data_IF_133794324734
#
_entry.id   IF_133794324734
#
_cell.length_a   1.000
_cell.length_b   1.000
_cell.length_c   1.000
_cell.angle_alpha   90.00
_cell.angle_beta   90.00
_cell.angle_gamma   90.00
#
_symmetry.space_group_name_H-M   'P 1'
#
loop_
_entity.id
_entity.type
_entity.pdbx_description
1 polymer ?
#
# COMPACT_ATOMS: atom_id res chain seq x y z
N UNK A 1 0.14 -3.07 29.79
CA UNK A 1 -0.95 -2.39 29.24
C UNK A 1 -1.39 -3.27 28.25
N UNK A 2 -2.11 -3.91 28.12
CA UNK A 2 -2.80 -4.79 26.65
C UNK A 2 -4.11 -4.10 26.13
N UNK A 3 -4.30 -3.38 25.21
CA UNK A 3 -6.17 -2.84 24.44
C UNK A 3 -6.40 -4.51 24.44
N UNK A 4 -7.74 -4.87 24.84
CA UNK A 4 -8.53 -6.08 24.22
C UNK A 4 -9.00 -5.89 22.89
N UNK A 5 -8.35 -6.99 22.02
CA UNK A 5 -8.75 -7.12 20.39
C UNK A 5 -10.18 -6.85 20.15
N UNK A 6 -10.88 -7.02 21.05
CA UNK A 6 -12.28 -6.14 20.72
C UNK A 6 -12.72 -4.76 20.78
N UNK A 7 -11.99 -4.33 21.70
CA UNK A 7 -11.82 -2.84 21.49
C UNK A 7 -11.22 -2.32 20.58
N UNK A 8 -10.11 -2.72 20.29
CA UNK A 8 -9.37 -2.07 19.56
C UNK A 8 -10.04 -2.45 17.47
N UNK A 9 -10.91 -3.85 17.49
CA UNK A 9 -11.61 -3.68 16.52
C UNK A 9 -12.86 -3.13 16.34
N UNK A 10 -13.68 -3.22 17.43
CA UNK A 10 -14.92 -1.96 17.61
C UNK A 10 -14.21 -0.75 16.99
N UNK A 11 -12.81 -0.26 17.44
CA UNK A 11 -12.93 1.52 17.36
C UNK A 11 -12.76 1.60 15.73
N UNK A 12 -11.75 0.63 15.13
CA UNK A 12 -11.57 0.49 13.54
C UNK A 12 -12.73 0.84 12.69
N UNK A 13 -13.74 -0.40 13.37
CA UNK A 13 -14.98 -0.17 12.54
C UNK A 13 -15.64 0.96 12.47
N UNK A 14 -15.71 1.43 13.87
CA UNK A 14 -16.17 3.18 13.69
C UNK A 14 -15.66 4.11 13.39
N UNK A 15 -14.22 3.96 13.32
CA UNK A 15 -13.44 4.82 12.28
C UNK A 15 -13.32 4.67 10.86
N UNK A 16 -13.95 3.35 10.00
CA UNK A 16 -14.24 2.98 9.76
C UNK A 16 -12.37 2.62 8.59
N UNK A 17 -11.77 2.52 9.33
CA UNK A 17 -10.12 2.13 8.81
C UNK A 17 -9.82 0.74 9.37
N UNK A 18 -8.95 0.15 8.28
CA UNK A 18 -8.46 -0.97 8.46
C UNK A 18 -7.59 -0.87 9.51
N UNK A 19 -7.92 -2.45 10.35
CA UNK A 19 -6.54 -2.71 11.51
C UNK A 19 -5.89 -3.91 11.47
N UNK A 20 -4.59 -4.00 11.91
CA UNK A 20 -4.09 -5.21 11.72
C UNK A 20 -3.20 -4.99 13.53
N UNK A 21 -3.25 -6.69 13.53
CA UNK A 21 -2.05 -6.75 15.28
C UNK A 21 -0.83 -6.74 14.84
N UNK A 22 0.39 -6.21 15.06
CA UNK A 22 1.33 -6.25 15.24
C UNK A 22 2.39 -7.24 16.19
N UNK A 23 3.53 -7.70 16.04
CA UNK A 23 4.70 -7.61 17.37
C UNK A 23 6.01 -7.52 16.57
N UNK A 24 6.68 -6.17 16.66
CA UNK A 24 8.31 -6.29 16.57
C UNK A 24 8.87 -6.86 16.97
N UNK A 25 8.62 -7.25 18.56
CA UNK A 25 9.53 -8.02 18.94
C UNK A 25 9.62 -9.74 18.23
N UNK A 26 7.82 -10.07 18.09
CA UNK A 26 8.08 -11.42 17.47
C UNK A 26 8.07 -11.39 15.83
N UNK A 27 8.38 -10.74 15.12
CA UNK A 27 8.26 -10.10 14.17
C UNK A 27 7.23 -10.63 13.46
N UNK A 28 5.59 -10.76 13.97
CA UNK A 28 4.65 -10.59 13.50
C UNK A 28 3.91 -9.94 12.69
N UNK A 29 3.58 -9.99 12.26
CA UNK A 29 2.65 -9.20 11.06
C UNK A 29 3.06 -7.41 10.58
N UNK A 30 4.43 -7.59 10.85
CA UNK A 30 5.32 -6.28 10.27
C UNK A 30 5.25 -6.31 9.29
N UNK A 31 5.53 -7.34 8.29
CA UNK A 31 5.56 -6.85 6.72
C UNK A 31 4.34 -7.05 6.66
N UNK A 32 3.64 -7.27 6.36
CA UNK A 32 1.80 -7.32 5.97
C UNK A 32 1.65 -6.15 6.41
N UNK A 33 1.35 -5.46 7.51
CA UNK A 33 1.30 -3.95 7.96
C UNK A 33 1.86 -2.96 6.73
N UNK A 34 2.93 -2.91 6.70
CA UNK A 34 3.43 -2.29 5.51
C UNK A 34 3.01 -2.33 4.37
N UNK A 35 3.09 -3.71 3.83
CA UNK A 35 2.43 -4.27 2.65
C UNK A 35 0.77 -3.57 2.63
N UNK A 36 0.15 -4.30 3.19
CA UNK A 36 -1.82 -3.38 3.30
C UNK A 36 -1.55 -1.96 2.75
N UNK A 37 -0.80 -1.27 4.12
CA UNK A 37 -0.52 0.28 4.05
C UNK A 37 -0.44 0.70 2.15
N UNK A 38 0.79 -0.05 1.68
CA UNK A 38 1.43 0.23 0.38
C UNK A 38 0.17 0.15 -0.22
N UNK A 39 -0.48 -0.78 -0.35
CA UNK A 39 -1.82 -1.28 -1.54
C UNK A 39 -3.19 -0.09 -1.44
N UNK A 40 -3.15 0.14 -0.14
CA UNK A 40 -4.06 1.34 0.17
C UNK A 40 -3.54 2.19 -0.41
N UNK A 41 -2.20 2.88 -0.27
CA UNK A 41 -1.90 4.08 -0.96
C UNK A 41 -2.32 4.04 -2.49
N UNK A 42 -2.05 2.72 -3.15
CA UNK A 42 -1.92 2.50 -4.88
C UNK A 42 -3.29 2.14 -5.48
N UNK A 43 -3.87 2.25 -4.21
CA UNK A 43 -5.78 2.04 -4.93
C UNK A 43 -6.23 3.46 -4.96
N UNK A 44 -5.98 4.25 -3.61
CA UNK A 44 -6.21 5.93 -3.89
C UNK A 44 -5.37 6.68 -4.66
N UNK A 45 -4.02 6.37 -5.03
CA UNK A 45 -3.68 6.84 -6.56
C UNK A 45 -3.94 6.65 -7.28
N UNK A 46 -4.87 5.36 -7.63
CA UNK A 46 -5.44 4.59 -8.83
C UNK A 46 -6.78 5.83 -9.29
N UNK A 47 -7.54 5.15 -8.20
CA UNK A 47 -8.79 5.89 -8.24
C UNK A 47 -9.14 7.68 -8.41
N UNK A 48 -7.56 8.45 -7.96
CA UNK A 48 -8.10 9.85 -7.55
C UNK A 48 -7.03 10.26 -8.77
N UNK A 49 -5.92 9.89 -9.63
CA UNK A 49 -5.37 9.55 -10.90
C UNK A 49 -5.08 9.72 -11.56
N UNK A 50 -6.01 9.29 -12.73
CA UNK A 50 -6.09 8.57 -13.67
C UNK A 50 -4.45 8.59 -14.39
N UNK A 51 -4.25 7.52 -14.64
CA UNK A 51 -3.16 7.49 -14.80
C UNK A 51 -2.42 8.31 -15.81
N UNK A 52 -1.08 8.39 -15.27
CA UNK A 52 -0.35 9.88 -16.57
C UNK A 52 -0.08 8.86 -17.54
N UNK A 53 -0.64 9.13 -18.81
CA UNK A 53 -0.21 8.60 -19.89
C UNK A 53 1.01 7.78 -20.15
N UNK A 54 0.84 6.39 -20.46
CA UNK A 54 2.24 5.57 -20.45
C UNK A 54 3.46 6.70 -21.04
N UNK A 55 3.98 6.76 -20.41
CA UNK A 55 5.16 7.24 -21.57
C UNK A 55 5.52 6.43 -22.83
N UNK A 56 5.25 6.36 -23.93
CA UNK A 56 5.63 5.58 -24.57
C UNK A 56 7.14 5.92 -25.11
N UNK A 57 7.46 5.05 -24.60
CA UNK A 57 9.25 4.94 -24.63
C UNK A 57 9.33 5.07 -26.68
N UNK A 58 9.89 6.68 -26.54
CA UNK A 58 10.17 7.05 -27.73
C UNK A 58 10.78 5.95 -28.66
N UNK A 59 10.65 5.30 -29.77
CA UNK A 59 11.77 4.33 -30.14
C UNK A 59 12.71 4.82 -30.46
N UNK A 60 13.92 4.15 -29.41
CA UNK A 60 15.30 4.08 -29.52
C UNK A 60 15.97 3.77 -31.24
N UNK A 61 15.80 5.16 -32.29
CA UNK A 61 16.67 4.96 -33.70
C UNK A 61 17.95 4.35 -33.41
N UNK A 62 18.02 3.55 -34.27
CA UNK A 62 18.95 2.74 -34.23
C UNK A 62 19.92 3.85 -35.00
N UNK A 63 21.40 4.37 -34.83
CA UNK A 63 22.22 4.89 -35.58
C UNK A 63 22.98 3.45 -36.27
N UNK A 64 22.86 3.44 -37.66
CA UNK A 64 23.98 2.54 -38.11
C UNK A 64 24.58 3.66 -39.33
N UNK A 65 26.36 3.65 -38.13
CA UNK A 65 27.42 3.97 -39.06
C UNK A 65 27.43 3.02 -40.56
N UNK A 66 27.15 4.26 -41.48
CA UNK A 66 27.27 3.24 -43.14
C UNK A 66 28.84 3.31 -43.49
#
# INVERSE_FOLDING_TARGET
>A
MQVSPVEAQNLSRQLKIPYIECSAKLRMNVDQAFHELVRIVRKFQLSERPPLKPNNKKNKKKCAIL
#
